data_IF_717994206220
#
_entry.id   IF_717994206220
#
_cell.length_a   1.000
_cell.length_b   1.000
_cell.length_c   1.000
_cell.angle_alpha   90.00
_cell.angle_beta   90.00
_cell.angle_gamma   90.00
#
_symmetry.space_group_name_H-M   'P 1'
#
loop_
_entity.id
_entity.type
_entity.pdbx_description
1 polymer ?
#
# COMPACT_ATOMS: atom_id res chain seq x y z
N UNK A 1 37.55 80.11 -20.34
CA UNK A 1 36.24 79.74 -19.53
C UNK A 1 36.32 78.63 -19.61
N UNK A 2 36.67 77.57 -18.40
CA UNK A 2 36.51 75.93 -18.55
C UNK A 2 35.70 75.52 -17.96
N UNK A 3 34.55 75.18 -17.91
CA UNK A 3 33.81 74.65 -16.63
C UNK A 3 34.36 73.30 -16.40
N UNK A 4 34.48 72.76 -15.30
CA UNK A 4 34.21 71.51 -15.04
C UNK A 4 33.53 71.26 -13.68
N UNK A 5 32.64 70.06 -14.78
CA UNK A 5 31.54 68.88 -13.98
C UNK A 5 31.92 68.33 -13.06
N UNK A 6 31.73 68.50 -11.90
CA UNK A 6 32.08 67.53 -11.12
C UNK A 6 30.62 66.05 -10.95
N UNK A 7 30.97 65.14 -11.18
CA UNK A 7 30.18 63.70 -11.56
C UNK A 7 30.29 63.45 -9.90
N UNK A 8 28.95 63.30 -9.18
CA UNK A 8 29.01 62.44 -8.40
C UNK A 8 28.16 61.16 -8.44
N UNK A 9 28.79 60.03 -7.94
CA UNK A 9 28.49 58.57 -7.93
C UNK A 9 28.36 58.74 -6.87
N UNK A 10 26.70 58.04 -6.63
CA UNK A 10 25.94 57.66 -6.03
C UNK A 10 26.13 56.05 -6.11
N UNK A 11 26.30 55.71 -4.91
CA UNK A 11 26.49 54.15 -4.66
C UNK A 11 25.36 53.71 -3.96
N UNK A 12 24.40 53.04 -5.09
CA UNK A 12 23.64 52.39 -4.15
C UNK A 12 23.90 50.68 -3.79
N UNK A 13 23.94 51.11 -3.10
CA UNK A 13 24.00 49.34 -1.74
C UNK A 13 22.04 48.92 -2.10
N UNK A 14 21.68 48.11 -2.92
CA UNK A 14 20.89 47.08 -3.42
C UNK A 14 21.11 45.90 -2.20
N UNK A 15 20.33 46.27 -1.27
CA UNK A 15 20.07 45.15 0.04
C UNK A 15 19.21 43.96 -0.33
N UNK A 16 19.75 42.89 -0.81
CA UNK A 16 19.41 41.64 -1.85
C UNK A 16 18.64 41.07 -0.26
N UNK A 17 17.38 41.39 0.49
CA UNK A 17 16.45 40.60 1.02
C UNK A 17 16.58 39.12 0.66
N UNK A 18 17.49 38.14 0.98
CA UNK A 18 16.87 36.79 0.72
C UNK A 18 15.61 36.41 1.58
N UNK A 19 14.70 36.00 0.60
CA UNK A 19 13.84 35.07 1.23
C UNK A 19 13.87 34.05 1.28
N UNK A 20 14.70 33.21 2.53
CA UNK A 20 14.58 32.05 2.26
C UNK A 20 13.30 31.11 2.81
N UNK A 21 12.69 30.75 1.63
CA UNK A 21 11.86 29.94 1.24
C UNK A 21 11.96 28.72 2.81
N UNK A 22 11.29 28.35 4.13
CA UNK A 22 11.58 27.57 4.33
C UNK A 22 10.48 26.80 3.29
N UNK A 23 11.40 25.97 2.95
CA UNK A 23 10.55 24.43 2.73
C UNK A 23 10.14 23.56 3.75
N UNK A 24 8.99 24.09 4.27
CA UNK A 24 8.83 23.26 5.71
C UNK A 24 8.70 21.82 4.96
N UNK A 25 9.20 20.62 5.56
CA UNK A 25 9.55 19.76 5.43
C UNK A 25 8.09 18.86 6.35
N UNK A 26 6.72 18.74 5.77
CA UNK A 26 5.85 18.20 6.09
C UNK A 26 6.22 16.47 5.82
N UNK A 27 7.24 16.12 7.01
CA UNK A 27 7.04 15.01 7.85
C UNK A 27 5.72 14.12 8.00
N UNK A 28 4.64 13.68 6.77
CA UNK A 28 3.66 13.22 6.69
C UNK A 28 4.35 12.15 7.36
N UNK A 29 4.20 11.79 8.55
CA UNK A 29 4.27 10.30 9.30
C UNK A 29 3.47 9.10 7.95
N UNK A 30 4.58 8.57 7.80
CA UNK A 30 4.19 7.59 7.23
C UNK A 30 2.79 6.68 7.79
N UNK A 31 1.98 6.97 7.96
CA UNK A 31 0.67 6.32 8.23
C UNK A 31 0.42 4.99 7.66
N UNK A 32 1.12 3.93 7.96
CA UNK A 32 0.89 2.62 7.38
C UNK A 32 -0.96 2.12 7.57
N UNK A 33 -1.39 1.80 6.97
CA UNK A 33 -2.86 1.54 6.45
C UNK A 33 -2.77 -0.13 6.52
N UNK A 34 -3.43 -0.73 7.44
CA UNK A 34 -3.45 -1.65 7.39
C UNK A 34 -4.80 -3.00 6.89
N UNK A 35 -4.76 -3.65 5.58
CA UNK A 35 -6.12 -4.22 5.11
C UNK A 35 -6.63 -5.56 5.61
N UNK A 36 -7.28 -5.89 6.08
CA UNK A 36 -7.65 -6.77 6.84
C UNK A 36 -8.59 -7.55 5.63
N UNK A 37 -8.63 -8.91 5.11
CA UNK A 37 -9.62 -9.67 4.44
C UNK A 37 -9.86 -11.09 4.87
N UNK A 38 -10.94 -10.85 4.58
CA UNK A 38 -11.49 -12.52 5.08
C UNK A 38 -12.34 -12.74 3.90
N UNK A 39 -11.86 -14.03 3.96
CA UNK A 39 -12.24 -14.67 2.52
C UNK A 39 -12.90 -15.93 3.19
N UNK A 40 -14.49 -15.74 2.61
CA UNK A 40 -15.41 -17.19 2.78
C UNK A 40 -15.24 -18.06 1.42
N UNK A 41 -14.46 -19.16 2.03
CA UNK A 41 -14.47 -20.20 1.07
C UNK A 41 -15.37 -21.20 0.66
N UNK A 42 -15.74 -21.71 -0.28
CA UNK A 42 -16.37 -22.52 -0.72
C UNK A 42 -16.18 -23.89 -0.23
N UNK A 43 -16.50 -24.54 -0.22
CA UNK A 43 -16.97 -26.23 0.60
C UNK A 43 -16.22 -27.15 -0.23
N UNK A 44 -15.17 -27.60 0.82
CA UNK A 44 -13.73 -28.18 -0.26
C UNK A 44 -12.63 -27.55 -0.79
N UNK A 45 -12.57 -26.10 -0.68
CA UNK A 45 -11.63 -25.06 -1.56
C UNK A 45 -10.54 -24.90 -0.69
N UNK A 46 -10.36 -24.96 0.63
CA UNK A 46 -9.69 -24.20 1.38
C UNK A 46 -7.94 -24.76 1.44
N UNK A 47 -8.00 -26.47 0.81
CA UNK A 47 -6.40 -26.95 0.49
C UNK A 47 -5.90 -26.04 -0.74
N UNK A 48 -6.94 -26.14 -1.75
CA UNK A 48 -6.65 -25.34 -3.03
C UNK A 48 -6.22 -23.57 -2.90
N UNK A 49 -6.93 -23.08 -2.15
CA UNK A 49 -6.96 -21.73 -2.15
C UNK A 49 -5.79 -21.93 -1.34
N UNK A 50 -4.90 -22.23 -0.34
CA UNK A 50 -3.96 -22.06 0.92
C UNK A 50 -2.85 -22.48 -0.19
N UNK A 51 -3.09 -23.73 -0.97
CA UNK A 51 -1.85 -23.76 -1.80
C UNK A 51 -1.82 -22.53 -2.90
N UNK A 52 -2.99 -21.81 -3.62
CA UNK A 52 -2.31 -20.64 -4.63
C UNK A 52 -1.57 -19.52 -3.78
N UNK A 53 -1.98 -19.29 -2.30
CA UNK A 53 -1.40 -18.38 -1.64
C UNK A 53 0.17 -18.52 -1.61
N UNK A 54 0.52 -19.61 -1.20
CA UNK A 54 1.69 -20.05 -0.77
C UNK A 54 2.59 -20.17 -1.73
N UNK A 55 1.96 -20.83 -3.35
CA UNK A 55 2.83 -21.28 -3.97
C UNK A 55 2.86 -19.85 -4.96
N UNK A 56 2.06 -18.98 -4.92
CA UNK A 56 2.05 -17.85 -6.03
C UNK A 56 1.92 -16.64 -4.80
N UNK A 57 0.55 -16.35 -4.60
CA UNK A 57 -0.46 -15.39 -4.43
C UNK A 57 0.36 -14.25 -3.39
N UNK A 58 1.25 -14.98 -2.68
CA UNK A 58 2.13 -14.11 -1.91
C UNK A 58 3.54 -13.35 -2.18
N UNK A 59 4.01 -14.19 -3.08
CA UNK A 59 5.26 -13.77 -4.26
C UNK A 59 4.88 -12.83 -5.13
N UNK A 60 3.58 -12.33 -5.75
CA UNK A 60 3.14 -11.87 -6.66
C UNK A 60 2.42 -10.61 -5.90
N UNK A 61 2.39 -10.53 -4.70
CA UNK A 61 1.95 -9.52 -3.67
C UNK A 61 2.98 -8.72 -3.43
N UNK A 62 4.17 -9.51 -3.07
CA UNK A 62 5.38 -8.58 -2.99
C UNK A 62 5.77 -7.92 -4.02
N UNK A 63 5.98 -8.42 -5.32
CA UNK A 63 6.31 -8.06 -6.17
C UNK A 63 5.41 -6.10 -6.66
N UNK A 64 4.44 -6.25 -5.86
CA UNK A 64 3.18 -5.17 -6.56
C UNK A 64 3.35 -4.31 -4.84
N UNK A 65 4.28 -4.36 -4.20
CA UNK A 65 4.61 -3.74 -3.03
C UNK A 65 2.91 -3.87 -1.72
N UNK A 66 2.60 -5.38 -1.66
CA UNK A 66 1.55 -5.63 -1.18
C UNK A 66 2.37 -6.13 0.03
N UNK A 67 3.14 -5.75 1.24
CA UNK A 67 3.64 -6.76 2.36
C UNK A 67 2.44 -7.16 3.12
N UNK A 68 2.28 -8.57 3.05
CA UNK A 68 1.89 -9.42 4.20
C UNK A 68 2.09 -9.49 5.09
N UNK A 69 1.45 -9.36 6.46
CA UNK A 69 1.58 -9.32 7.75
C UNK A 69 1.66 -11.03 8.71
N UNK A 70 0.45 -11.45 7.46
CA UNK A 70 0.32 -13.01 7.83
C UNK A 70 -0.72 -13.54 7.38
N UNK A 71 -1.04 -14.94 7.31
CA UNK A 71 -2.34 -15.64 7.08
C UNK A 71 -2.90 -16.39 8.28
N UNK A 72 -3.85 -16.71 8.66
CA UNK A 72 -4.44 -17.81 9.21
C UNK A 72 -5.50 -18.37 8.54
N UNK A 73 -5.86 -19.50 9.16
CA UNK A 73 -7.20 -20.41 9.31
C UNK A 73 -7.84 -20.52 10.82
N UNK A 74 -8.94 -20.40 11.01
CA UNK A 74 -9.57 -20.15 12.79
C UNK A 74 -9.01 -21.91 13.12
N UNK A 75 -8.66 -22.40 13.99
CA UNK A 75 -8.66 -23.85 14.59
C UNK A 75 -10.04 -24.30 15.22
N UNK A 76 -11.18 -24.03 15.23
CA UNK A 76 -12.04 -23.95 15.49
C UNK A 76 -13.49 -24.42 14.07
N UNK A 77 -14.05 -25.55 14.14
CA UNK A 77 -15.12 -25.50 13.56
C UNK A 77 -16.39 -24.29 13.39
N UNK A 78 -17.32 -24.33 12.42
CA UNK A 78 -17.26 -24.70 11.01
C UNK A 78 -16.07 -23.58 10.63
N UNK A 79 -15.56 -22.50 11.28
CA UNK A 79 -14.55 -21.68 10.43
C UNK A 79 -12.97 -21.90 9.89
N UNK A 80 -13.08 -23.27 10.75
CA UNK A 80 -11.56 -23.74 10.49
C UNK A 80 -12.10 -24.06 8.41
N UNK A 81 -12.84 -24.64 8.31
CA UNK A 81 -13.02 -25.28 6.68
C UNK A 81 -13.09 -23.99 5.91
N UNK A 82 -14.00 -22.93 6.21
CA UNK A 82 -14.17 -21.96 5.54
C UNK A 82 -13.92 -20.49 5.60
N UNK A 83 -13.27 -20.22 6.16
CA UNK A 83 -12.87 -18.80 6.51
C UNK A 83 -11.19 -18.77 6.24
N UNK A 84 -10.71 -17.74 5.16
CA UNK A 84 -9.23 -17.63 5.10
C UNK A 84 -8.73 -16.13 6.05
N UNK A 85 -7.80 -16.21 6.68
CA UNK A 85 -7.97 -14.81 7.04
C UNK A 85 -6.29 -13.94 6.49
N UNK A 86 -6.13 -13.24 6.40
CA UNK A 86 -4.69 -12.54 6.12
C UNK A 86 -4.60 -10.81 6.17
N UNK A 87 -3.79 -10.44 6.43
CA UNK A 87 -3.55 -8.75 6.52
C UNK A 87 -2.33 -8.57 5.47
N UNK A 88 -2.89 -7.22 5.13
CA UNK A 88 -1.74 -6.66 4.25
C UNK A 88 -1.46 -5.17 5.12
N UNK A 89 -0.29 -5.22 4.89
CA UNK A 89 0.41 -3.56 5.13
C UNK A 89 0.63 -2.42 3.68
N UNK A 90 -0.11 -1.66 3.90
CA UNK A 90 0.48 -0.48 2.81
C UNK A 90 0.69 1.02 3.15
N UNK A 91 1.44 1.60 2.55
CA UNK A 91 2.05 2.94 2.87
C UNK A 91 1.44 3.99 3.22
N UNK A 92 0.21 3.44 2.54
CA UNK A 92 -1.05 4.77 2.31
C UNK A 92 -2.70 3.64 1.63
N UNK A 93 -3.73 4.12 2.36
CA UNK A 93 -5.00 3.94 1.01
C UNK A 93 -4.65 3.87 -0.35
N UNK A 94 -4.47 4.78 -0.79
CA UNK A 94 -4.09 5.44 -2.06
C UNK A 94 -3.10 3.86 -2.91
N UNK A 95 -1.79 3.90 -1.92
CA UNK A 95 -1.15 2.70 -2.39
C UNK A 95 -1.57 1.78 -2.40
N UNK A 96 -2.79 1.45 -1.44
CA UNK A 96 -3.39 0.04 -1.23
C UNK A 96 -4.32 0.11 -2.71
N UNK A 97 -4.70 0.84 -3.01
CA UNK A 97 -5.61 0.54 -4.12
C UNK A 97 -4.82 0.90 -5.60
N UNK A 98 -4.08 1.38 -5.67
CA UNK A 98 -3.24 1.40 -7.02
C UNK A 98 -2.08 -0.61 -7.28
N UNK A 99 -1.67 -0.63 -6.18
CA UNK A 99 -0.84 -2.10 -6.04
C UNK A 99 -1.95 -3.13 -5.81
N UNK A 100 -3.19 -2.59 -5.75
CA UNK A 100 -4.55 -3.75 -6.06
C UNK A 100 -4.79 -3.91 -7.64
N UNK A 101 -4.79 -2.92 -8.11
CA UNK A 101 -5.03 -2.44 -9.85
C UNK A 101 -4.03 -2.83 -10.35
N UNK A 102 -2.99 -2.95 -10.12
CA UNK A 102 -1.69 -3.30 -10.78
C UNK A 102 -1.27 -4.99 -10.32
N UNK A 103 -1.68 -5.55 -9.54
CA UNK A 103 -1.84 -6.89 -8.91
C UNK A 103 -2.93 -7.80 -9.65
N UNK A 104 -4.01 -6.98 -9.78
CA UNK A 104 -5.55 -7.66 -10.56
C UNK A 104 -5.07 -7.67 -11.93
N UNK A 105 -4.40 -6.62 -12.70
CA UNK A 105 -3.63 -6.66 -13.87
C UNK A 105 -2.59 -7.58 -14.06
N UNK A 106 -1.89 -8.20 -13.38
CA UNK A 106 -0.79 -8.99 -13.29
C UNK A 106 -0.87 -10.28 -14.14
N UNK A 107 -0.20 -10.71 -15.62
CA UNK A 107 -0.72 -11.63 -16.56
C UNK A 107 -0.43 -13.16 -15.86
N UNK A 108 0.61 -12.60 -14.60
CA UNK A 108 0.79 -14.62 -13.65
C UNK A 108 -0.29 -14.49 -12.82
N UNK A 109 -0.66 -13.76 -12.23
CA UNK A 109 -1.75 -13.94 -11.29
C UNK A 109 -3.15 -14.13 -12.03
N UNK A 110 -3.56 -13.59 -13.48
CA UNK A 110 -4.63 -13.41 -14.33
C UNK A 110 -4.32 -15.56 -14.57
N UNK A 111 -3.55 -16.25 -15.02
CA UNK A 111 -3.34 -17.33 -14.89
C UNK A 111 -3.23 -17.98 -14.48
N UNK A 112 -2.62 -17.91 -12.82
CA UNK A 112 -2.63 -18.55 -11.87
C UNK A 112 -4.08 -18.97 -11.04
N UNK A 113 -5.06 -17.48 -11.38
CA UNK A 113 -6.15 -17.64 -10.70
C UNK A 113 -7.08 -18.87 -11.45
N UNK A 114 -7.21 -18.28 -12.76
CA UNK A 114 -7.89 -18.87 -14.04
C UNK A 114 -7.29 -20.83 -13.79
N UNK A 115 -5.98 -21.23 -13.39
CA UNK A 115 -5.72 -22.55 -13.32
C UNK A 115 -6.71 -23.04 -11.91
N UNK A 116 -6.46 -22.51 -10.96
CA UNK A 116 -6.73 -22.66 -9.70
C UNK A 116 -8.16 -22.69 -9.85
N UNK A 117 -9.10 -22.18 -10.57
CA UNK A 117 -10.51 -22.02 -10.20
C UNK A 117 -11.14 -22.63 -11.60
N UNK A 118 -10.45 -22.99 -12.56
CA UNK A 118 -10.88 -23.93 -13.50
C UNK A 118 -12.32 -25.43 -12.94
N UNK A 119 -12.14 -25.54 -11.94
CA UNK A 119 -13.03 -26.46 -11.42
C UNK A 119 -14.18 -25.73 -10.46
N UNK A 120 -14.62 -24.38 -10.77
CA UNK A 120 -15.25 -23.64 -10.02
C UNK A 120 -14.49 -22.65 -8.91
N UNK A 121 -15.33 -21.70 -8.63
CA UNK A 121 -15.04 -20.49 -7.99
C UNK A 121 -14.23 -20.90 -6.29
N UNK A 122 -12.98 -20.69 -5.80
CA UNK A 122 -11.98 -21.17 -4.52
C UNK A 122 -13.10 -19.83 -3.37
N UNK A 123 -13.53 -19.17 -3.43
CA UNK A 123 -13.64 -18.42 -2.74
C UNK A 123 -15.56 -17.42 -3.62
N UNK A 124 -16.10 -17.77 -1.85
CA UNK A 124 -17.69 -17.06 -2.69
C UNK A 124 -17.96 -15.39 -2.08
N UNK A 125 -17.08 -14.85 -1.14
CA UNK A 125 -17.23 -13.50 -1.02
C UNK A 125 -16.10 -13.33 -0.27
N UNK A 126 -15.55 -11.98 0.04
CA UNK A 126 -14.93 -11.41 0.41
C UNK A 126 -15.15 -9.86 1.64
N UNK A 127 -14.76 -10.17 3.03
CA UNK A 127 -14.81 -8.90 3.89
C UNK A 127 -13.57 -8.24 3.73
N UNK A 128 -13.41 -7.56 3.59
CA UNK A 128 -12.36 -6.08 3.77
C UNK A 128 -12.50 -4.89 4.54
N UNK A 129 -11.44 -4.92 5.42
CA UNK A 129 -11.36 -3.80 6.24
C UNK A 129 -10.22 -2.90 6.18
N UNK A 130 -9.95 -1.72 6.40
CA UNK A 130 -8.69 -0.97 6.23
C UNK A 130 -8.89 -0.27 7.54
N UNK A 131 -7.69 -0.45 8.13
CA UNK A 131 -7.26 -0.37 9.52
C UNK A 131 -6.41 0.78 9.98
N UNK A 132 -6.61 1.40 10.70
CA UNK A 132 -5.72 2.38 11.47
C UNK A 132 -5.31 1.90 12.78
N UNK A 133 -3.53 1.56 13.03
CA UNK A 133 -2.99 1.27 14.01
C UNK A 133 -3.53 1.85 15.35
N UNK A 134 -3.99 1.80 16.09
CA UNK A 134 -4.22 2.63 17.23
C UNK A 134 -2.61 3.19 18.38
N UNK A 135 -2.59 4.02 19.26
CA UNK A 135 -1.44 4.59 19.64
C UNK A 135 -0.87 3.45 20.13
N UNK A 136 -1.59 1.99 21.29
CA UNK A 136 -0.89 1.41 22.00
C UNK A 136 -0.96 -0.05 21.24
N UNK A 137 -1.02 -0.18 19.52
CA UNK A 137 -0.56 -1.15 18.74
C UNK A 137 0.70 -1.38 18.42
N UNK A 138 1.02 -2.89 18.53
CA UNK A 138 2.73 -3.46 18.57
C UNK A 138 3.29 -3.12 16.62
N UNK A 139 2.19 -2.94 16.26
CA UNK A 139 2.27 -2.01 14.37
C UNK A 139 2.12 -0.84 14.21
N UNK A 140 2.74 0.20 15.11
CA UNK A 140 2.96 1.60 14.57
C UNK A 140 4.05 1.89 13.69
#
# INVERSE_FOLDING_TARGET
MKASYILCFLCGAVVMLGFSTLKGSNSESSHHVYELRLYHVNEGKMDALKTRFGDHTDSIFKRHNMKSIGYWSPEDAPSSHNLFIYILEHPSRQEAEKNWAAFQADPEWQKVKAESEAHGALVDHIDRYFMDPTSFSALN
#
